data_IF_301927600177
#
_entry.id   IF_301927600177
#
_cell.length_a   1.000
_cell.length_b   1.000
_cell.length_c   1.000
_cell.angle_alpha   90.00
_cell.angle_beta   90.00
_cell.angle_gamma   90.00
#
_symmetry.space_group_name_H-M   'P 1'
#
loop_
_entity.id
_entity.type
_entity.pdbx_description
1 polymer ?
#
# COMPACT_ATOMS: atom_id res chain seq x y z
N UNK A 1 40.13 -17.36 -10.47
CA UNK A 1 38.58 -18.10 -9.57
C UNK A 1 38.09 -17.54 -8.49
N UNK A 2 38.93 -16.52 -7.16
CA UNK A 2 38.19 -16.53 -6.41
C UNK A 2 37.11 -15.55 -6.50
N UNK A 3 37.60 -13.96 -7.36
CA UNK A 3 36.55 -12.93 -7.34
C UNK A 3 35.38 -13.03 -7.96
N UNK A 4 35.35 -13.90 -8.87
CA UNK A 4 33.89 -13.97 -9.80
C UNK A 4 33.16 -15.36 -8.96
N UNK A 5 33.50 -15.53 -7.87
CA UNK A 5 32.68 -16.35 -6.84
C UNK A 5 31.70 -15.56 -5.71
N UNK A 6 32.56 -14.31 -5.33
CA UNK A 6 32.32 -13.10 -4.83
C UNK A 6 31.85 -12.31 -5.67
N UNK A 7 31.39 -11.99 -6.75
CA UNK A 7 30.85 -11.42 -7.65
C UNK A 7 29.53 -11.70 -7.83
N UNK A 8 29.38 -13.44 -8.35
CA UNK A 8 28.39 -13.65 -8.33
C UNK A 8 27.05 -14.13 -7.12
N UNK A 9 28.09 -14.24 -5.74
CA UNK A 9 27.62 -14.23 -4.85
C UNK A 9 26.97 -13.20 -4.14
N UNK A 10 27.66 -11.98 -4.52
CA UNK A 10 27.05 -10.72 -4.55
C UNK A 10 25.67 -10.41 -5.00
N UNK A 11 25.57 -10.83 -6.48
CA UNK A 11 24.52 -10.66 -7.42
C UNK A 11 23.47 -11.26 -6.75
N UNK A 12 23.69 -12.90 -6.76
CA UNK A 12 22.40 -13.79 -5.89
C UNK A 12 22.09 -13.00 -4.42
N UNK A 13 22.94 -12.39 -3.90
CA UNK A 13 22.28 -11.88 -2.43
C UNK A 13 21.70 -10.81 -2.61
N UNK A 14 21.82 -9.99 -3.78
CA UNK A 14 20.97 -8.94 -4.32
C UNK A 14 19.69 -9.14 -4.75
N UNK A 15 19.64 -10.18 -5.74
CA UNK A 15 18.35 -10.85 -6.25
C UNK A 15 17.64 -11.58 -5.72
N UNK A 16 18.08 -12.04 -4.74
CA UNK A 16 17.50 -12.86 -3.05
C UNK A 16 16.70 -11.57 -2.64
N UNK A 17 17.69 -10.36 -2.15
CA UNK A 17 16.90 -9.07 -1.28
C UNK A 17 15.68 -8.85 -2.37
N UNK A 18 16.00 -8.40 -3.66
CA UNK A 18 15.00 -7.72 -4.34
C UNK A 18 13.85 -8.69 -4.24
N UNK A 19 13.96 -10.21 -4.49
CA UNK A 19 12.74 -11.39 -4.48
C UNK A 19 11.53 -10.80 -3.35
N UNK A 20 12.79 -11.42 -1.98
CA UNK A 20 11.73 -10.99 -1.09
C UNK A 20 11.43 -10.32 -0.50
N UNK A 21 11.85 -8.33 -1.06
CA UNK A 21 11.30 -7.43 -1.05
C UNK A 21 9.73 -7.56 -1.65
N UNK A 22 10.05 -7.90 -3.13
CA UNK A 22 8.74 -7.93 -4.05
C UNK A 22 7.81 -9.19 -2.92
N UNK A 23 7.99 -10.05 -2.61
CA UNK A 23 6.73 -10.83 -1.56
C UNK A 23 6.45 -10.09 -0.57
N UNK A 24 7.16 -9.31 0.51
CA UNK A 24 6.55 -8.47 1.43
C UNK A 24 5.63 -8.34 0.94
N UNK A 25 5.61 -6.96 -0.23
CA UNK A 25 5.16 -6.20 -0.57
C UNK A 25 3.06 -6.71 -0.90
N UNK A 26 3.02 -7.67 -1.43
CA UNK A 26 2.11 -8.29 -1.67
C UNK A 26 1.56 -9.05 -0.59
N UNK A 27 2.17 -9.72 0.08
CA UNK A 27 1.47 -9.72 1.57
C UNK A 27 1.22 -8.78 2.70
N UNK A 28 2.10 -7.92 2.13
CA UNK A 28 0.72 -5.90 3.38
C UNK A 28 -0.04 -6.03 3.06
N UNK A 29 -0.40 -5.92 1.85
CA UNK A 29 -2.19 -5.58 1.35
C UNK A 29 -2.70 -6.70 1.90
N UNK A 30 -2.66 -7.86 1.88
CA UNK A 30 -3.56 -9.09 2.15
C UNK A 30 -2.97 -8.94 3.92
N UNK A 31 -2.71 -8.74 4.47
CA UNK A 31 -2.26 -8.42 5.79
C UNK A 31 -3.71 -7.53 6.51
N UNK A 32 -3.34 -6.34 5.39
CA UNK A 32 -4.08 -4.98 5.24
C UNK A 32 -5.54 -5.48 5.81
N UNK A 33 -5.67 -6.42 4.55
CA UNK A 33 -7.08 -6.38 4.00
C UNK A 33 -7.78 -7.51 5.76
N UNK A 34 -7.23 -8.43 6.28
CA UNK A 34 -7.12 -9.41 7.60
C UNK A 34 -7.79 -8.31 8.24
N UNK A 35 -7.04 -7.10 9.57
CA UNK A 35 -7.69 -6.24 9.84
C UNK A 35 -8.48 -5.47 9.61
N UNK A 36 -8.51 -5.00 8.34
CA UNK A 36 -10.17 -4.19 7.77
C UNK A 36 -11.08 -5.05 7.81
N UNK A 37 -11.10 -6.53 7.30
CA UNK A 37 -12.30 -6.81 7.95
C UNK A 37 -12.80 -7.50 8.99
N UNK A 38 -11.28 -7.23 10.06
CA UNK A 38 -12.51 -7.60 11.28
C UNK A 38 -12.35 -6.30 12.11
N UNK A 39 -12.32 -5.15 11.52
CA UNK A 39 -12.93 -3.65 12.05
C UNK A 39 -11.71 -2.92 12.61
N UNK A 40 -10.29 -3.15 12.60
CA UNK A 40 -8.78 -2.84 13.36
C UNK A 40 -8.64 -1.96 12.64
N UNK A 41 -8.34 -0.86 12.36
CA UNK A 41 -8.56 0.15 11.60
C UNK A 41 -7.45 0.49 11.53
N UNK A 42 -6.51 1.04 12.78
CA UNK A 42 -5.14 1.32 12.62
C UNK A 42 -4.03 0.45 12.34
N UNK A 43 -4.61 -0.94 12.60
CA UNK A 43 -3.19 -1.96 11.91
C UNK A 43 -3.50 -1.79 10.58
N UNK A 44 -4.62 -1.95 10.13
CA UNK A 44 -4.80 -1.84 8.80
C UNK A 44 -4.51 -0.79 7.71
N UNK A 45 -4.46 0.20 8.56
CA UNK A 45 -3.33 1.79 7.90
C UNK A 45 -2.09 1.26 7.89
N UNK A 46 -1.58 0.55 8.71
CA UNK A 46 -0.04 0.54 8.70
C UNK A 46 0.27 -0.61 7.49
N UNK A 47 -0.47 -1.47 7.80
CA UNK A 47 -0.53 -2.45 6.22
C UNK A 47 -0.59 -1.65 4.94
N UNK A 48 -1.39 -1.01 5.03
CA UNK A 48 -2.02 -0.31 3.80
C UNK A 48 -0.87 1.09 3.36
N UNK A 49 -0.45 1.77 4.36
CA UNK A 49 0.64 2.33 4.31
C UNK A 49 1.97 1.76 3.38
N UNK A 50 2.49 0.78 4.07
CA UNK A 50 3.59 -0.16 3.83
C UNK A 50 3.39 -0.36 2.36
N UNK A 51 2.17 -1.12 1.88
CA UNK A 51 1.73 -1.25 0.75
C UNK A 51 1.76 -0.18 -0.66
N UNK A 52 1.37 1.19 -0.51
CA UNK A 52 0.84 2.15 -1.42
C UNK A 52 2.67 2.53 -1.16
N UNK A 53 3.56 2.87 -0.67
CA UNK A 53 4.64 3.19 -0.72
C UNK A 53 5.58 2.64 -1.99
N UNK A 54 5.28 1.39 -1.78
CA UNK A 54 5.79 0.91 -3.21
C UNK A 54 5.19 0.48 -4.20
N UNK A 55 3.98 0.04 -4.45
CA UNK A 55 2.96 -0.33 -4.83
C UNK A 55 1.66 1.20 -5.03
N UNK A 56 2.12 2.01 -5.59
CA UNK A 56 0.42 2.14 -5.56
C UNK A 56 -0.84 2.56 -6.76
N UNK A 57 -1.99 1.86 -5.95
CA UNK A 57 -3.00 1.44 -6.04
C UNK A 57 -4.11 1.75 -5.50
N UNK A 58 -4.98 1.83 -6.68
CA UNK A 58 -6.38 2.41 -5.84
C UNK A 58 -7.32 1.75 -5.29
N UNK A 59 -7.45 0.45 -4.96
CA UNK A 59 -7.85 -0.16 -3.96
C UNK A 59 -7.49 -0.25 -2.87
N UNK A 60 -5.93 0.08 -2.91
CA UNK A 60 -5.34 -0.05 -0.91
C UNK A 60 -5.28 1.75 -0.96
N UNK A 61 -5.18 2.48 -1.54
CA UNK A 61 -5.57 3.80 -1.25
C UNK A 61 -6.86 4.14 -0.82
N UNK A 62 -7.59 3.32 -1.29
CA UNK A 62 -9.44 3.89 -1.37
C UNK A 62 -9.40 3.22 0.00
N UNK A 63 -8.90 1.70 0.51
CA UNK A 63 -8.95 0.53 1.64
C UNK A 63 -8.22 1.62 2.69
N UNK A 64 -7.39 2.27 2.50
CA UNK A 64 -6.59 3.48 3.36
C UNK A 64 -7.82 4.92 3.72
N UNK A 65 -8.00 5.13 2.53
CA UNK A 65 -8.86 6.44 3.36
C UNK A 65 -10.04 6.05 3.94
N UNK A 66 -10.73 4.81 3.83
CA UNK A 66 -12.04 4.33 4.35
C UNK A 66 -11.85 3.77 5.71
N UNK A 67 -10.68 3.40 6.25
CA UNK A 67 -10.36 2.52 7.35
C UNK A 67 -9.84 4.35 8.47
N UNK A 68 -9.31 5.66 7.66
CA UNK A 68 -9.62 6.57 8.35
C UNK A 68 -10.48 7.00 8.56
N UNK A 69 -11.62 6.98 7.52
CA UNK A 69 -12.65 7.38 7.87
C UNK A 69 -13.52 6.62 8.72
N UNK A 70 -13.21 5.80 9.34
CA UNK A 70 -13.70 4.93 10.13
C UNK A 70 -13.17 4.97 11.37
N UNK A 71 -12.11 5.92 11.56
CA UNK A 71 -11.47 6.01 12.64
C UNK A 71 -11.67 8.33 12.98
N UNK A 72 -12.67 8.63 12.16
CA UNK A 72 -12.93 9.84 12.39
C UNK A 72 -11.65 11.07 11.43
N UNK A 73 -10.91 10.21 11.05
CA UNK A 73 -9.51 11.13 10.34
C UNK A 73 -10.11 11.77 9.40
N UNK A 74 -10.99 12.37 8.46
CA UNK A 74 -11.93 12.58 7.65
C UNK A 74 -11.02 13.29 6.49
N UNK A 75 -9.90 14.07 7.12
CA UNK A 75 -9.06 14.99 6.29
C UNK A 75 -7.86 14.54 5.53
N UNK A 76 -7.71 13.30 6.53
CA UNK A 76 -6.54 12.87 5.86
C UNK A 76 -6.90 11.41 5.03
N UNK A 77 -8.40 11.26 5.44
CA UNK A 77 -9.26 10.05 4.56
C UNK A 77 -9.53 10.61 2.97
N UNK A 78 -10.02 11.89 3.04
CA UNK A 78 -9.92 12.48 1.79
C UNK A 78 -8.63 12.69 0.85
N UNK A 79 -7.57 13.27 1.38
CA UNK A 79 -6.20 12.96 0.52
C UNK A 79 -6.36 11.60 -0.13
N UNK A 80 -6.36 10.27 0.71
CA UNK A 80 -6.02 9.19 0.18
C UNK A 80 -7.27 8.92 -0.73
N UNK A 81 -8.48 9.17 -0.86
CA UNK A 81 -9.70 9.09 -1.98
C UNK A 81 -9.14 9.78 -2.94
N UNK A 82 -8.83 10.64 -3.04
CA UNK A 82 -8.54 11.41 -4.16
C UNK A 82 -7.35 10.97 -5.16
N UNK A 83 -6.19 10.14 -3.79
CA UNK A 83 -5.26 9.56 -4.55
C UNK A 83 -5.70 7.99 -5.35
N UNK A 84 -6.64 7.28 -5.05
CA UNK A 84 -7.78 6.34 -5.61
C UNK A 84 -8.08 6.98 -6.51
N UNK A 85 -8.52 7.90 -6.77
CA UNK A 85 -9.41 8.56 -7.72
C UNK A 85 -8.44 9.21 -8.99
N UNK A 86 -7.24 9.21 -8.79
CA UNK A 86 -6.19 9.84 -9.99
C UNK A 86 -5.27 9.00 -10.40
N UNK A 87 -5.14 7.53 -9.71
CA UNK A 87 -4.98 6.49 -10.15
C UNK A 87 -6.39 5.87 -11.12
N UNK A 88 -7.13 5.50 -10.69
CA UNK A 88 -8.21 5.25 -11.28
C UNK A 88 -9.87 5.89 -11.44
N UNK A 89 -10.22 6.47 -12.01
CA UNK A 89 -11.15 7.53 -11.92
C UNK A 89 -12.38 6.71 -11.78
N UNK A 90 -12.66 5.62 -12.66
CA UNK A 90 -13.58 4.32 -12.20
C UNK A 90 -13.88 3.40 -11.33
N UNK A 91 -13.21 3.46 -10.22
CA UNK A 91 -12.52 2.77 -9.31
C UNK A 91 -13.87 3.29 -7.96
N UNK A 92 -13.40 4.50 -8.20
CA UNK A 92 -13.92 5.38 -6.90
C UNK A 92 -15.17 6.55 -7.58
N UNK A 93 -16.08 7.01 -6.37
CA UNK A 93 -16.90 8.11 -7.10
C UNK A 93 -15.85 9.36 -6.82
N UNK A 94 -16.46 9.91 -8.02
CA UNK A 94 -14.94 11.20 -8.15
C UNK A 94 -14.90 12.28 -7.06
N UNK A 95 -14.07 12.95 -6.76
CA UNK A 95 -13.03 13.59 -5.43
C UNK A 95 -14.14 14.09 -4.81
N UNK A 96 -13.94 14.30 -3.60
CA UNK A 96 -14.71 15.22 -2.93
C UNK A 96 -14.92 16.68 -3.19
N UNK A 97 -15.60 17.68 -4.00
CA UNK A 97 -15.34 18.97 -3.91
C UNK A 97 -16.51 19.03 -3.09
N UNK A 98 -16.05 20.39 -2.17
CA UNK A 98 -16.80 20.98 -1.05
C UNK A 98 -17.87 21.86 -1.56
N UNK A 99 -18.65 22.02 -1.68
CA UNK A 99 -19.81 23.03 -1.83
C UNK A 99 -19.46 24.40 -1.22
N UNK A 100 -18.85 25.46 -2.04
CA UNK A 100 -18.90 26.90 -1.26
C UNK A 100 -20.21 27.31 -0.49
#
# INVERSE_FOLDING_TARGET
MKTWVFIISMFLMLFMLSAAALAQIDDSYEEGLKYYNTGKFEEAIKYFEEYVEEHPAAPAYYRLGYALYKLGRHDEAIKYFEEAYFIDPAFTPGPYVPKE
#
